data_IF_619166779879
#
_entry.id   IF_619166779879
#
_cell.length_a   1.000
_cell.length_b   1.000
_cell.length_c   1.000
_cell.angle_alpha   90.00
_cell.angle_beta   90.00
_cell.angle_gamma   90.00
#
_symmetry.space_group_name_H-M   'P 1'
#
loop_
_entity.id
_entity.type
_entity.pdbx_description
1 polymer ?
#
# COMPACT_ATOMS: atom_id res chain seq x y z
N UNK A 1 15.31 13.91 17.37
CA UNK A 1 13.84 13.65 16.34
C UNK A 1 12.43 14.45 16.55
N UNK A 2 12.68 14.69 15.38
CA UNK A 2 11.26 15.60 15.15
C UNK A 2 9.95 14.82 14.99
N UNK A 3 8.69 14.61 15.11
CA UNK A 3 7.87 13.72 14.96
C UNK A 3 7.81 13.26 13.60
N UNK A 4 8.19 14.78 12.70
CA UNK A 4 7.65 14.19 11.04
C UNK A 4 9.12 13.27 10.49
N UNK A 5 10.41 13.65 11.24
CA UNK A 5 11.29 12.05 11.08
C UNK A 5 11.22 10.82 11.30
N UNK A 6 10.74 10.23 12.57
CA UNK A 6 9.82 9.77 12.80
C UNK A 6 8.98 8.42 11.86
N UNK A 7 7.63 9.98 11.41
CA UNK A 7 6.78 9.77 10.85
C UNK A 7 7.28 8.80 9.52
N UNK A 8 8.63 9.87 8.85
CA UNK A 8 9.38 9.44 7.38
C UNK A 8 10.30 7.77 7.78
N UNK A 9 11.18 8.17 8.87
CA UNK A 9 11.65 6.33 9.37
C UNK A 9 10.68 5.41 9.46
N UNK A 10 9.16 5.45 9.85
CA UNK A 10 8.32 4.50 9.63
C UNK A 10 7.69 4.00 8.78
N UNK A 11 7.29 5.41 7.37
CA UNK A 11 6.93 5.25 6.25
C UNK A 11 8.06 3.75 5.46
N UNK A 12 9.42 4.51 5.96
CA UNK A 12 10.42 3.96 4.60
C UNK A 12 10.12 2.79 4.97
N UNK A 13 10.14 1.92 5.94
CA UNK A 13 10.68 0.95 6.82
C UNK A 13 9.37 -0.30 6.05
N UNK A 14 8.12 0.86 6.23
CA UNK A 14 6.81 0.22 5.69
C UNK A 14 7.16 -0.07 4.36
N UNK A 15 7.67 1.17 3.32
CA UNK A 15 7.31 0.64 1.90
C UNK A 15 8.76 -0.41 1.81
N UNK A 16 9.66 -0.99 2.07
CA UNK A 16 10.64 -1.73 2.04
C UNK A 16 10.29 -2.67 2.39
N UNK A 17 9.38 -3.35 3.26
CA UNK A 17 8.64 -4.46 3.63
C UNK A 17 7.21 -4.85 2.63
N UNK A 18 6.49 -3.92 1.93
CA UNK A 18 5.97 -3.93 1.10
C UNK A 18 6.40 -4.29 -0.27
N UNK A 19 7.64 -4.07 -0.69
CA UNK A 19 8.24 -4.11 -2.25
C UNK A 19 8.59 -5.45 -1.90
N UNK A 20 8.96 -5.85 -0.59
CA UNK A 20 9.65 -7.41 -0.30
C UNK A 20 8.72 -8.07 -0.45
N UNK A 21 7.26 -7.94 -0.27
CA UNK A 21 6.04 -8.58 -1.15
C UNK A 21 5.89 -8.63 -2.23
N UNK A 22 6.72 -7.79 -3.38
CA UNK A 22 6.32 -7.67 -4.64
C UNK A 22 5.27 -6.33 -4.77
N UNK A 23 4.59 -5.72 -3.68
CA UNK A 23 3.85 -4.82 -3.76
C UNK A 23 4.18 -3.68 -4.44
N UNK A 24 3.86 -2.93 -5.45
CA UNK A 24 3.87 -1.68 -5.95
C UNK A 24 3.26 -0.49 -5.12
N UNK A 25 4.24 0.15 -4.43
CA UNK A 25 3.87 1.56 -3.77
C UNK A 25 3.85 2.64 -4.93
N UNK A 26 2.78 3.10 -4.91
CA UNK A 26 2.06 4.16 -5.90
C UNK A 26 2.05 5.66 -5.30
N UNK A 27 2.07 5.85 -3.72
CA UNK A 27 2.56 7.35 -3.13
C UNK A 27 2.43 7.22 -1.62
N UNK A 28 3.04 8.09 -1.14
CA UNK A 28 3.63 8.28 0.53
C UNK A 28 3.42 9.17 1.10
N UNK A 29 2.24 9.43 1.35
CA UNK A 29 1.87 10.95 2.01
C UNK A 29 2.47 10.79 3.73
N UNK A 30 3.20 11.58 4.03
CA UNK A 30 3.50 11.77 5.31
C UNK A 30 2.67 13.19 6.13
N UNK A 31 1.65 12.44 6.56
CA UNK A 31 1.15 13.39 7.78
C UNK A 31 1.34 13.25 9.17
N UNK A 32 1.01 14.81 9.66
CA UNK A 32 1.41 14.81 11.15
C UNK A 32 0.81 13.74 12.13
N UNK A 33 -0.09 13.07 12.02
CA UNK A 33 -0.49 12.38 12.54
C UNK A 33 -0.48 10.40 12.33
N UNK A 34 0.23 9.66 11.53
CA UNK A 34 0.40 8.73 10.61
C UNK A 34 0.96 9.04 8.93
N UNK A 35 1.92 7.84 8.82
CA UNK A 35 2.00 8.37 7.39
C UNK A 35 0.95 7.61 6.69
N UNK A 36 0.72 7.30 5.40
CA UNK A 36 -0.14 6.99 4.16
C UNK A 36 0.34 6.54 3.41
N UNK A 37 0.02 5.04 3.14
CA UNK A 37 0.86 4.38 1.69
C UNK A 37 -0.08 4.27 0.70
N UNK A 38 0.08 4.69 -0.72
CA UNK A 38 -1.07 4.08 -1.81
C UNK A 38 0.02 2.80 -1.96
N UNK A 39 -0.83 1.81 -2.55
CA UNK A 39 -0.23 0.68 -3.27
C UNK A 39 -1.08 0.11 -4.26
N UNK A 40 -0.80 -0.30 -5.53
CA UNK A 40 -1.59 -0.69 -6.55
C UNK A 40 -2.35 -2.15 -6.28
N UNK A 41 -3.64 -2.48 -6.77
CA UNK A 41 -3.94 -3.94 -7.09
C UNK A 41 -2.98 -4.51 -7.63
N UNK A 42 -2.91 -5.69 -7.06
CA UNK A 42 -3.18 -6.98 -8.07
C UNK A 42 -3.13 -6.79 -9.75
N UNK A 43 -2.10 -7.02 -10.24
CA UNK A 43 -3.00 -7.15 -12.06
C UNK A 43 -3.12 -8.23 -12.08
N UNK A 44 -4.81 -7.50 -12.57
CA UNK A 44 -6.06 -8.45 -13.35
C UNK A 44 -7.30 -8.58 -11.99
N UNK A 45 -6.85 -7.79 -10.77
CA UNK A 45 -7.80 -8.26 -9.83
C UNK A 45 -8.83 -6.34 -9.81
N UNK A 46 -9.55 -6.84 -9.82
CA UNK A 46 -10.74 -5.37 -10.06
C UNK A 46 -11.43 -5.37 -8.88
N UNK A 47 -11.57 -4.76 -7.46
CA UNK A 47 -12.31 -4.68 -6.84
C UNK A 47 -13.62 -3.97 -6.91
N UNK A 48 -14.67 -4.81 -6.52
CA UNK A 48 -15.93 -4.36 -6.69
C UNK A 48 -16.46 -3.06 -5.42
N UNK A 49 -15.38 -3.75 -4.46
CA UNK A 49 -15.56 -2.93 -3.25
C UNK A 49 -14.18 -2.94 -2.61
N UNK A 50 -13.51 -1.48 -2.36
CA UNK A 50 -12.22 -1.83 -1.77
C UNK A 50 -12.11 -2.79 -0.63
N UNK A 51 -11.44 -3.87 -0.48
CA UNK A 51 -11.35 -5.14 0.57
C UNK A 51 -10.40 -4.36 1.15
N UNK A 52 -10.89 -4.65 2.85
CA UNK A 52 -9.75 -4.58 3.78
C UNK A 52 -8.70 -5.29 3.73
N UNK A 53 -9.04 -6.45 3.12
CA UNK A 53 -7.69 -7.57 3.05
C UNK A 53 -8.02 -8.53 1.57
N UNK A 54 -7.09 -8.31 0.95
CA UNK A 54 -6.62 -9.00 -0.19
C UNK A 54 -5.53 -10.22 -0.20
N UNK A 55 -5.98 -11.72 -0.82
CA UNK A 55 -5.25 -12.86 -0.42
C UNK A 55 -4.52 -12.76 -1.98
N UNK A 56 -3.00 -12.58 -2.36
CA UNK A 56 -2.40 -12.89 -3.57
C UNK A 56 -1.61 -14.12 -3.73
N UNK A 57 -1.69 -14.76 -4.64
CA UNK A 57 -0.89 -16.09 -4.88
C UNK A 57 0.73 -15.33 -5.31
N UNK A 58 1.50 -15.77 -4.72
CA UNK A 58 2.63 -15.30 -5.34
C UNK A 58 3.27 -16.51 -6.49
N UNK A 59 3.77 -16.11 -7.34
CA UNK A 59 4.41 -17.36 -8.29
C UNK A 59 5.56 -18.54 -7.74
N UNK A 60 4.35 -19.21 -7.63
CA UNK A 60 4.88 -21.04 -6.70
C UNK A 60 3.48 -21.32 -5.80
N UNK A 61 2.45 -20.79 -5.80
CA UNK A 61 1.36 -21.20 -5.45
C UNK A 61 0.96 -20.96 -3.71
N UNK A 62 2.07 -19.85 -3.57
CA UNK A 62 2.05 -19.04 -1.98
C UNK A 62 0.58 -17.90 -1.84
N UNK A 63 -0.41 -18.54 -1.10
CA UNK A 63 -1.15 -17.18 -0.59
C UNK A 63 -0.48 -16.10 0.42
N UNK A 64 -0.31 -15.09 -0.09
CA UNK A 64 0.08 -13.74 0.89
C UNK A 64 -1.28 -13.15 1.22
N UNK A 65 -1.37 -13.09 2.12
CA UNK A 65 -2.38 -11.87 2.41
C UNK A 65 -2.24 -10.41 3.09
N UNK A 66 -2.97 -9.84 2.72
CA UNK A 66 -2.05 -8.70 2.25
C UNK A 66 -3.40 -7.59 3.09
N UNK A 67 -3.70 -6.89 4.28
CA UNK A 67 -4.66 -6.25 4.91
C UNK A 67 -4.17 -4.61 4.33
N UNK A 68 -5.19 -4.06 4.07
CA UNK A 68 -5.35 -2.81 4.04
C UNK A 68 -5.72 -2.49 5.55
N UNK A 69 -5.40 -1.48 6.00
CA UNK A 69 -5.32 -1.07 7.29
C UNK A 69 -3.62 -0.90 7.85
N UNK A 70 -3.11 -0.74 9.26
CA UNK A 70 -2.13 -0.17 10.16
C UNK A 70 -1.18 -1.24 9.45
N UNK A 71 0.00 -0.97 8.85
CA UNK A 71 1.32 -1.74 8.48
C UNK A 71 2.07 -1.08 8.76
N UNK A 72 3.02 -1.70 9.86
CA UNK A 72 4.11 -0.65 10.38
C UNK A 72 4.05 0.43 10.30
N UNK A 73 3.35 0.90 11.12
CA UNK A 73 2.66 2.80 11.47
C UNK A 73 1.98 3.34 10.89
N UNK A 74 1.78 2.68 9.54
CA UNK A 74 1.61 3.57 8.21
C UNK A 74 -0.26 2.67 7.96
N UNK A 75 -1.23 3.72 7.64
CA UNK A 75 -2.38 3.28 6.81
C UNK A 75 -2.04 2.89 5.76
N UNK A 76 -2.49 2.15 5.17
CA UNK A 76 -2.58 1.22 3.67
C UNK A 76 -3.54 1.22 2.88
N UNK A 77 -3.32 2.03 2.19
CA UNK A 77 -4.59 2.42 0.69
C UNK A 77 -4.61 2.02 -0.62
N UNK A 78 -5.46 1.06 -0.93
CA UNK A 78 -5.68 0.40 -2.39
C UNK A 78 -5.76 1.96 -3.50
N UNK A 79 -4.93 1.98 -4.06
CA UNK A 79 -4.93 3.62 -5.35
C UNK A 79 -6.13 2.99 -5.89
N UNK A 80 -7.05 4.58 -6.32
CA UNK A 80 -8.31 4.26 -6.74
C UNK A 80 -8.72 4.39 -8.34
N UNK A 81 -8.69 3.41 -9.20
CA UNK A 81 -8.53 3.13 -10.42
C UNK A 81 -9.80 4.67 -11.01
N UNK A 82 -10.45 5.22 -10.29
CA UNK A 82 -10.85 6.26 -10.87
C UNK A 82 -10.75 7.55 -11.49
N UNK A 83 -8.79 7.64 -11.66
CA UNK A 83 -8.42 8.44 -11.90
C UNK A 83 -6.84 8.23 -13.03
N UNK A 84 -7.24 7.14 -13.78
CA UNK A 84 -6.65 6.74 -15.33
C UNK A 84 -7.23 6.37 -15.93
N UNK A 85 -8.02 7.55 -16.33
CA UNK A 85 -8.86 7.14 -18.19
C UNK A 85 -8.86 8.62 -18.24
N UNK A 86 -8.52 9.31 -19.26
CA UNK A 86 -8.25 10.76 -20.04
C UNK A 86 -7.30 11.47 -19.26
N UNK A 87 -5.81 10.40 -20.40
CA UNK A 87 -4.71 11.33 -21.23
C UNK A 87 -5.04 10.96 -22.98
N UNK A 88 -5.71 10.95 -23.50
CA UNK A 88 -5.47 10.60 -25.13
C UNK A 88 -4.26 11.60 -26.02
#
# INVERSE_FOLDING_TARGET
MTKQQQNWAVAIQAVEKLQALNITVCNVCISASKPVITIEPPKGVRFAQRPAEVSIRRGGGELVRIRTGMFEGCAVRWLNERIIDQVH
#
